data_IF_370507136460
#
_entry.id   IF_370507136460
#
_cell.length_a   1.000
_cell.length_b   1.000
_cell.length_c   1.000
_cell.angle_alpha   90.00
_cell.angle_beta   90.00
_cell.angle_gamma   90.00
#
_symmetry.space_group_name_H-M   'P 1'
#
loop_
_entity.id
_entity.type
_entity.pdbx_description
1 polymer ?
#
# COMPACT_ATOMS: atom_id res chain seq x y z
N UNK A 1 6.16 1.46 -25.34
CA UNK A 1 6.48 1.77 -23.86
C UNK A 1 7.16 3.64 -24.00
N UNK A 2 6.58 4.47 -23.50
CA UNK A 2 7.70 5.91 -23.49
C UNK A 2 9.33 5.85 -22.68
N UNK A 3 10.32 5.78 -23.37
CA UNK A 3 11.59 5.56 -22.35
C UNK A 3 11.53 6.35 -21.37
N UNK A 4 11.20 7.47 -20.64
CA UNK A 4 11.05 8.22 -19.51
C UNK A 4 10.28 7.69 -18.53
N UNK A 5 9.26 6.65 -18.98
CA UNK A 5 7.92 6.02 -18.19
C UNK A 5 9.16 4.80 -17.79
N UNK A 6 9.64 4.17 -18.48
CA UNK A 6 10.10 2.84 -18.66
C UNK A 6 11.78 2.93 -17.36
N UNK A 7 12.02 4.06 -17.48
CA UNK A 7 13.47 4.75 -16.58
C UNK A 7 12.71 4.96 -15.34
N UNK A 8 11.90 5.50 -14.63
CA UNK A 8 11.40 6.05 -13.59
C UNK A 8 10.70 4.86 -12.89
N UNK A 9 10.12 3.68 -14.29
CA UNK A 9 9.58 2.71 -13.23
C UNK A 9 10.51 1.60 -12.77
N UNK A 10 12.07 1.43 -13.60
CA UNK A 10 13.11 1.03 -12.89
C UNK A 10 13.64 1.70 -12.11
N UNK A 11 13.73 2.99 -11.70
CA UNK A 11 14.11 3.58 -10.54
C UNK A 11 13.42 3.21 -9.11
N UNK A 12 11.94 3.58 -9.75
CA UNK A 12 11.22 2.80 -8.68
C UNK A 12 11.83 1.53 -8.00
N UNK A 13 11.82 0.74 -8.72
CA UNK A 13 12.34 -1.25 -8.44
C UNK A 13 13.39 -1.06 -8.19
N UNK A 14 14.27 -0.41 -8.27
CA UNK A 14 15.61 -0.46 -7.91
C UNK A 14 16.01 0.36 -6.51
N UNK A 15 15.47 1.46 -6.42
CA UNK A 15 15.84 2.27 -5.17
C UNK A 15 14.67 1.68 -4.07
N UNK A 16 13.60 1.54 -4.35
CA UNK A 16 12.54 1.57 -3.41
C UNK A 16 12.07 -0.32 -2.68
N UNK A 17 11.82 -1.15 -3.98
CA UNK A 17 11.81 -2.40 -3.95
C UNK A 17 12.71 -3.44 -3.23
N UNK A 18 13.96 -2.80 -3.04
CA UNK A 18 14.92 -3.59 -2.04
C UNK A 18 14.60 -3.22 0.04
N UNK A 19 14.21 -1.73 0.22
CA UNK A 19 14.10 -1.22 0.95
C UNK A 19 12.57 -1.99 1.96
N UNK A 20 11.16 -1.88 0.71
CA UNK A 20 10.01 -2.89 0.81
C UNK A 20 10.67 -4.12 1.56
N UNK A 21 11.36 -5.03 0.74
CA UNK A 21 11.84 -6.54 0.84
C UNK A 21 12.46 -6.69 2.48
N UNK A 22 13.50 -6.00 2.51
CA UNK A 22 14.01 -5.40 3.88
C UNK A 22 13.50 -5.13 5.12
N UNK A 23 12.02 -4.33 5.13
CA UNK A 23 11.55 -4.30 6.13
C UNK A 23 10.24 -5.03 6.62
N UNK A 24 9.35 -5.59 5.08
CA UNK A 24 8.23 -6.07 5.54
C UNK A 24 8.25 -8.01 4.99
N UNK A 25 9.57 -8.17 4.17
CA UNK A 25 9.30 -9.59 3.66
C UNK A 25 10.85 -10.10 3.31
N UNK A 26 11.49 -10.53 3.72
CA UNK A 26 13.17 -10.74 3.15
C UNK A 26 13.04 -11.63 2.55
N UNK A 27 12.21 -12.42 2.34
CA UNK A 27 11.40 -13.48 1.34
C UNK A 27 10.97 -13.40 0.21
N UNK A 28 10.54 -12.24 -0.25
CA UNK A 28 9.92 -11.90 -1.18
C UNK A 28 10.47 -11.94 -2.51
N UNK A 29 9.53 -12.13 -3.67
CA UNK A 29 11.00 -12.38 -4.85
C UNK A 29 11.88 -11.32 -5.40
N UNK A 30 13.31 -11.46 -5.15
CA UNK A 30 14.16 -10.57 -5.60
C UNK A 30 14.39 -10.43 -6.98
N UNK A 31 13.71 -11.33 -8.14
CA UNK A 31 13.26 -10.95 -9.39
C UNK A 31 11.65 -11.14 -9.56
N UNK A 32 11.55 -10.04 -10.43
CA UNK A 32 9.73 -9.84 -10.78
C UNK A 32 9.71 -9.24 -12.16
N UNK A 33 8.41 -10.12 -13.21
CA UNK A 33 8.39 -10.01 -14.36
C UNK A 33 7.26 -9.09 -14.10
N UNK A 34 7.30 -7.84 -14.69
CA UNK A 34 6.72 -6.98 -15.43
C UNK A 34 5.97 -6.94 -16.89
N UNK A 35 4.69 -6.89 -17.00
CA UNK A 35 3.62 -7.58 -18.05
C UNK A 35 3.23 -6.00 -18.65
N UNK A 36 2.77 -5.57 -19.49
CA UNK A 36 2.27 -4.69 -20.15
C UNK A 36 0.93 -4.99 -21.08
N UNK A 37 -0.20 -4.80 -20.45
CA UNK A 37 -1.71 -5.65 -21.38
C UNK A 37 -1.87 -4.75 -21.98
N UNK A 38 -1.97 -5.14 -22.96
CA UNK A 38 -2.66 -4.56 -24.41
C UNK A 38 -3.92 -4.58 -24.44
N UNK A 39 -4.86 -5.05 -23.65
CA UNK A 39 -6.05 -5.22 -23.80
C UNK A 39 -6.86 -4.22 -23.08
N UNK A 40 -7.77 -3.51 -24.04
CA UNK A 40 -8.35 -2.69 -23.93
C UNK A 40 -9.55 -2.56 -23.01
N UNK A 41 -9.66 -3.66 -22.44
CA UNK A 41 -10.86 -4.11 -21.01
C UNK A 41 -10.37 -4.86 -20.01
N UNK A 42 -8.90 -4.59 -20.01
CA UNK A 42 -8.30 -5.47 -18.85
C UNK A 42 -9.13 -4.42 -17.88
N UNK A 43 -9.11 -5.32 -16.70
CA UNK A 43 -10.54 -4.47 -15.96
C UNK A 43 -9.83 -2.98 -14.51
N UNK A 44 -8.60 -3.45 -14.41
CA UNK A 44 -7.51 -3.31 -13.43
C UNK A 44 -6.51 -2.55 -13.85
N UNK A 45 -5.61 -1.75 -12.83
CA UNK A 45 -4.86 -0.45 -13.56
C UNK A 45 -3.30 -0.77 -13.63
N UNK A 46 -3.34 -1.92 -12.50
CA UNK A 46 -2.76 -3.07 -12.16
C UNK A 46 -2.75 -4.40 -11.75
N UNK A 47 -2.22 -5.57 -11.47
CA UNK A 47 -2.19 -6.23 -10.22
C UNK A 47 -0.91 -7.06 -10.45
N UNK A 48 -0.40 -7.42 -8.88
CA UNK A 48 0.51 -8.26 -8.51
C UNK A 48 0.11 -9.91 -8.51
N UNK A 49 0.40 -10.82 -8.58
CA UNK A 49 0.51 -11.84 -8.28
C UNK A 49 1.87 -12.82 -8.14
N UNK A 50 2.36 -13.67 -7.19
CA UNK A 50 3.62 -14.17 -7.13
C UNK A 50 4.16 -13.18 -7.41
N UNK A 51 5.56 -13.21 -7.90
CA UNK A 51 6.87 -12.47 -8.51
C UNK A 51 6.47 -11.67 -9.80
N UNK A 52 4.80 -11.87 -10.37
CA UNK A 52 4.66 -10.76 -11.73
C UNK A 52 3.55 -9.81 -11.15
N UNK A 53 3.89 -8.79 -12.18
CA UNK A 53 3.35 -7.53 -12.27
C UNK A 53 2.61 -7.84 -13.73
N UNK A 54 0.77 -7.32 -13.21
CA UNK A 54 0.69 -6.64 -14.58
C UNK A 54 -0.08 -5.31 -14.87
N UNK A 55 0.54 -4.56 -16.00
CA UNK A 55 0.02 -3.40 -15.54
C UNK A 55 -0.50 -2.94 -17.03
N UNK A 56 -1.82 -2.14 -16.91
CA UNK A 56 -2.78 -1.88 -18.05
C UNK A 56 -1.70 -0.82 -19.23
N UNK A 57 -1.84 -1.33 -20.63
CA UNK A 57 -1.39 -0.34 -21.63
C UNK A 57 -2.18 1.02 -21.70
N UNK A 58 -3.14 0.61 -22.17
CA UNK A 58 -4.71 1.45 -22.19
C UNK A 58 -4.12 2.38 -21.43
N UNK A 59 -4.31 2.43 -20.09
CA UNK A 59 -4.29 3.39 -19.31
C UNK A 59 -3.06 3.91 -19.39
N UNK A 60 -1.27 3.24 -19.71
CA UNK A 60 -0.19 3.89 -18.88
C UNK A 60 -0.19 4.49 -20.22
N UNK A 61 -0.33 4.81 -21.59
CA UNK A 61 -0.55 5.79 -22.54
C UNK A 61 -0.90 6.94 -22.56
N UNK A 62 -2.06 6.97 -21.73
CA UNK A 62 -2.87 8.07 -21.48
C UNK A 62 -1.74 9.45 -20.78
N UNK A 63 -2.06 10.58 -21.51
CA UNK A 63 -0.47 11.60 -20.82
C UNK A 63 -1.21 12.09 -19.66
N UNK A 64 -2.76 12.22 -19.22
CA UNK A 64 -3.13 12.38 -18.09
C UNK A 64 -3.25 11.71 -16.58
N UNK A 65 -2.65 10.19 -16.78
CA UNK A 65 -2.05 9.69 -16.08
C UNK A 65 -0.86 9.55 -15.74
N UNK A 66 -0.05 10.09 -16.53
CA UNK A 66 1.67 9.75 -16.02
C UNK A 66 1.67 9.76 -15.06
N UNK A 67 1.57 10.56 -14.03
CA UNK A 67 2.40 10.65 -12.43
C UNK A 67 1.67 9.50 -11.74
N UNK A 68 0.48 9.20 -12.05
CA UNK A 68 -0.59 7.73 -11.20
C UNK A 68 -0.22 6.42 -11.52
N UNK A 69 0.92 6.38 -12.66
CA UNK A 69 1.53 5.05 -12.56
C UNK A 69 2.71 5.07 -12.13
N UNK A 70 3.25 6.34 -11.14
CA UNK A 70 4.47 5.77 -10.43
C UNK A 70 3.18 5.25 -8.77
N UNK A 71 2.22 5.86 -8.63
CA UNK A 71 1.66 5.02 -6.86
C UNK A 71 1.13 4.31 -7.89
N UNK A 72 0.81 3.67 -8.78
CA UNK A 72 -0.19 2.50 -8.49
C UNK A 72 1.25 1.36 -8.83
N UNK A 73 2.48 1.64 -9.37
CA UNK A 73 3.27 0.64 -9.49
C UNK A 73 3.89 0.60 -8.03
N UNK A 74 3.68 1.34 -7.24
CA UNK A 74 4.29 1.39 -6.14
C UNK A 74 3.37 0.80 -4.63
N UNK A 75 2.41 0.65 -5.28
CA UNK A 75 0.94 0.00 -4.68
C UNK A 75 0.85 -1.66 -4.84
N UNK A 76 1.00 -1.96 -6.16
CA UNK A 76 1.44 -3.03 -6.88
C UNK A 76 2.99 -3.89 -6.40
N UNK A 77 4.21 -2.91 -6.32
CA UNK A 77 5.20 -3.12 -5.59
C UNK A 77 5.10 -4.09 -3.85
N UNK A 78 4.13 -2.86 -3.20
CA UNK A 78 3.49 -3.48 -2.08
C UNK A 78 3.34 -5.10 -2.32
N UNK A 79 1.93 -5.34 -2.67
CA UNK A 79 1.87 -6.85 -3.55
C UNK A 79 2.71 -7.44 -3.36
N UNK A 80 3.73 -7.32 -4.34
CA UNK A 80 5.19 -8.67 -4.42
C UNK A 80 5.88 -8.45 -3.09
N UNK A 81 5.71 -7.40 -1.92
CA UNK A 81 6.40 -7.78 -1.01
C UNK A 81 5.23 -8.53 -0.03
N UNK A 82 3.93 -8.25 -0.13
CA UNK A 82 3.30 -8.93 1.08
C UNK A 82 2.85 -10.27 0.75
N UNK A 83 2.41 -10.66 -1.04
CA UNK A 83 2.91 -12.08 -1.13
C UNK A 83 1.34 -13.42 -0.02
N UNK A 84 0.53 -12.07 0.38
CA UNK A 84 -0.39 -12.75 0.89
C UNK A 84 -1.30 -14.13 0.28
N UNK A 85 -1.63 -14.84 0.94
CA UNK A 85 -2.71 -16.29 0.60
C UNK A 85 -3.67 -15.79 0.54
N UNK A 86 -4.82 -16.26 -0.60
CA UNK A 86 -6.26 -16.32 -0.92
C UNK A 86 -7.19 -16.55 0.37
N UNK A 87 -6.37 -17.72 1.67
CA UNK A 87 -7.47 -17.88 2.38
C UNK A 87 -7.47 -17.19 3.66
N UNK A 88 -6.83 -16.22 3.46
CA UNK A 88 -6.58 -15.00 4.56
C UNK A 88 -7.28 -13.40 4.47
N UNK A 89 -7.46 -13.27 2.60
CA UNK A 89 -8.03 -11.75 2.35
C UNK A 89 -9.37 -12.04 2.57
N UNK A 90 -10.18 -13.24 2.54
CA UNK A 90 -11.91 -13.14 2.09
C UNK A 90 -12.56 -11.93 2.96
N UNK A 91 -12.02 -11.57 4.36
CA UNK A 91 -12.38 -10.81 5.29
C UNK A 91 -11.68 -9.53 5.62
N UNK A 92 -10.29 -9.54 4.99
CA UNK A 92 -9.51 -8.58 5.73
C UNK A 92 -8.57 -8.02 4.02
N UNK A 93 -9.41 -7.90 2.86
CA UNK A 93 -8.64 -7.11 1.96
C UNK A 93 -8.62 -5.69 2.52
N UNK A 94 -9.54 -5.49 2.95
CA UNK A 94 -9.33 -3.74 3.23
C UNK A 94 -8.04 -3.17 3.88
N UNK A 95 -7.77 -4.24 4.86
CA UNK A 95 -6.41 -3.63 5.43
C UNK A 95 -5.16 -4.44 4.26
N UNK A 96 -5.11 -5.27 3.44
CA UNK A 96 -4.20 -5.23 2.67
C UNK A 96 -4.24 -4.45 1.54
N UNK A 97 -4.89 -4.24 1.33
CA UNK A 97 -4.99 -2.92 -0.22
C UNK A 97 -4.84 -1.49 1.21
N UNK A 98 -5.06 -1.23 1.54
CA UNK A 98 -4.13 -0.20 2.94
C UNK A 98 -3.15 0.10 3.46
N UNK A 99 -2.74 -1.05 3.41
CA UNK A 99 -1.12 -1.42 3.72
C UNK A 99 -0.60 -1.23 2.05
N UNK A 100 -0.64 -1.61 1.18
CA UNK A 100 -0.44 -1.76 0.09
C UNK A 100 -0.57 0.15 -0.09
N UNK A 101 -1.79 0.70 -0.06
CA UNK A 101 -1.92 2.42 0.10
C UNK A 101 -1.07 3.17 0.99
N UNK A 102 -0.49 2.20 2.26
CA UNK A 102 0.20 3.16 3.53
C UNK A 102 1.74 2.80 2.61
N UNK A 103 2.24 1.76 1.86
CA UNK A 103 3.66 2.02 1.41
C UNK A 103 3.33 2.91 0.61
N UNK A 104 2.35 3.35 -0.65
CA UNK A 104 2.12 4.20 -1.65
C UNK A 104 3.03 5.38 -0.95
N UNK A 105 1.95 6.03 -0.35
CA UNK A 105 2.25 6.87 0.64
C UNK A 105 3.66 7.19 1.49
N UNK A 106 4.20 5.98 2.13
CA UNK A 106 5.29 6.28 2.51
C UNK A 106 6.45 5.77 2.33
N UNK A 107 6.37 5.62 1.30
CA UNK A 107 7.64 5.46 0.08
C UNK A 107 7.33 6.09 -1.19
N UNK A 108 6.79 7.15 -1.96
CA UNK A 108 6.21 7.32 -2.66
C UNK A 108 7.33 8.89 -2.46
N UNK A 109 7.64 9.25 -4.19
CA UNK A 109 7.91 10.36 -3.93
C UNK A 109 7.05 11.54 -3.56
N UNK A 110 7.52 12.59 -2.88
CA UNK A 110 7.10 13.62 -2.59
C UNK A 110 5.27 13.95 -2.51
N UNK A 111 4.94 13.31 -1.49
CA UNK A 111 3.44 13.12 -1.47
C UNK A 111 3.11 14.70 -1.30
N UNK A 112 3.36 15.72 -1.08
CA UNK A 112 3.02 17.05 -1.21
C UNK A 112 2.67 18.00 -2.63
N UNK A 113 3.34 17.24 -3.30
CA UNK A 113 3.82 17.23 -4.33
C UNK A 113 3.27 15.96 -5.62
N UNK A 114 2.47 15.26 -5.39
CA UNK A 114 1.55 14.06 -5.69
C UNK A 114 0.67 14.28 -6.40
N UNK A 115 0.63 13.52 -7.83
CA UNK A 115 -0.30 13.86 -8.21
C UNK A 115 -1.59 13.01 -7.92
N UNK A 116 -1.88 12.15 -6.82
CA UNK A 116 -2.34 11.45 -6.30
C UNK A 116 -2.42 11.57 -4.65
N UNK A 117 -2.89 13.06 -4.00
CA UNK A 117 -2.77 13.14 -2.79
C UNK A 117 -3.30 12.15 -1.78
N UNK A 118 -2.86 12.23 -0.27
CA UNK A 118 -3.16 11.65 0.82
C UNK A 118 -5.30 11.94 0.43
N UNK A 119 -6.03 11.30 0.87
CA UNK A 119 -7.62 12.12 1.22
C UNK A 119 -7.37 12.82 2.88
N UNK A 120 -8.18 13.36 2.42
CA UNK A 120 -8.72 13.95 3.94
C UNK A 120 -9.84 13.57 4.40
N UNK A 121 -9.84 13.19 5.58
CA UNK A 121 -11.14 12.50 6.79
C UNK A 121 -12.40 12.88 6.29
N UNK A 122 -13.56 11.99 6.43
CA UNK A 122 -14.80 12.03 6.19
C UNK A 122 -15.62 11.40 7.07
N UNK A 123 -16.65 12.00 8.26
CA UNK A 123 -17.18 10.85 8.99
C UNK A 123 -18.13 9.87 8.46
N UNK A 124 -18.07 9.81 6.83
CA UNK A 124 -18.34 8.85 6.14
C UNK A 124 -18.04 7.38 5.49
N UNK A 125 -16.77 7.52 6.02
CA UNK A 125 -15.65 6.48 5.98
C UNK A 125 -15.37 5.54 7.27
N UNK A 126 -14.55 4.80 7.04
CA UNK A 126 -14.55 3.44 7.68
C UNK A 126 -13.11 2.98 7.88
N UNK A 127 -12.70 2.23 8.81
CA UNK A 127 -11.07 1.59 8.89
C UNK A 127 -11.09 0.50 7.65
N UNK A 128 -11.99 0.02 7.40
CA UNK A 128 -12.67 -1.25 6.51
C UNK A 128 -13.18 -0.96 5.12
N UNK A 129 -12.53 0.30 4.88
CA UNK A 129 -12.54 0.87 3.28
C UNK A 129 -12.06 0.36 2.28
N UNK A 130 -10.98 0.43 2.75
CA UNK A 130 -9.76 -0.04 2.34
C UNK A 130 -8.86 1.13 1.61
N UNK A 131 -7.81 0.70 0.97
CA UNK A 131 -7.40 1.85 0.28
C UNK A 131 -6.65 3.22 0.76
N UNK A 132 -6.88 3.94 0.40
CA UNK A 132 -6.29 5.47 1.02
C UNK A 132 -7.51 5.54 2.16
N UNK A 133 -8.35 5.33 2.27
CA UNK A 133 -8.55 5.06 3.30
C UNK A 133 -8.57 4.54 4.66
N UNK A 134 -8.30 3.29 4.38
CA UNK A 134 -7.26 2.59 5.11
C UNK A 134 -6.27 3.32 5.40
N UNK A 135 -5.17 3.04 4.45
CA UNK A 135 -3.69 3.61 4.76
C UNK A 135 -3.66 5.17 5.52
N UNK A 136 -4.57 5.95 5.67
CA UNK A 136 -4.82 7.34 6.14
C UNK A 136 -4.49 7.13 7.37
N UNK A 137 -5.56 6.01 8.19
CA UNK A 137 -5.60 5.77 9.07
C UNK A 137 -4.35 4.45 9.70
N UNK A 138 -4.08 4.13 8.89
CA UNK A 138 -2.99 3.53 9.07
C UNK A 138 -1.48 4.04 9.43
N UNK A 139 -1.46 5.27 8.60
CA UNK A 139 -0.40 6.37 9.05
C UNK A 139 -0.49 7.36 10.27
N UNK A 140 -1.74 7.54 10.53
CA UNK A 140 -2.34 8.17 11.96
C UNK A 140 -1.36 7.09 12.90
N UNK A 141 -1.94 5.82 12.58
CA UNK A 141 -1.59 4.80 13.88
C UNK A 141 0.35 5.02 14.44
N UNK A 142 0.89 4.86 12.44
CA UNK A 142 2.09 4.45 12.72
C UNK A 142 3.10 5.65 13.22
N UNK A 143 1.92 6.85 13.32
CA UNK A 143 2.74 8.28 13.96
C UNK A 143 2.54 8.34 15.69
N UNK A 144 0.79 7.91 15.73
CA UNK A 144 0.41 7.77 17.69
C UNK A 144 1.21 6.71 18.18
N UNK A 145 1.40 5.78 17.70
CA UNK A 145 2.07 4.51 18.26
C UNK A 145 3.57 4.29 17.73
N UNK A 146 3.81 3.28 16.60
CA UNK A 146 4.85 3.07 16.55
C UNK A 146 4.91 2.11 14.86
N UNK A 147 5.56 2.66 13.95
CA UNK A 147 5.81 1.65 12.89
C UNK A 147 6.11 0.05 13.11
N UNK A 148 6.28 -0.64 14.23
CA UNK A 148 6.07 -1.68 14.45
C UNK A 148 4.94 -2.12 14.73
N UNK A 149 3.41 -1.34 14.66
CA UNK A 149 2.61 -2.03 14.80
C UNK A 149 1.59 -2.24 13.16
N UNK A 150 2.47 -1.58 12.23
CA UNK A 150 2.29 -1.66 10.51
C UNK A 150 2.89 -2.67 10.05
N UNK A 151 4.30 -2.96 11.01
CA UNK A 151 5.38 -4.28 10.13
C UNK A 151 4.46 -5.43 10.88
N UNK A 152 3.87 -5.75 12.16
CA UNK A 152 3.28 -6.33 12.69
C UNK A 152 1.73 -7.18 12.23
N UNK A 153 1.35 -5.97 11.97
CA UNK A 153 -0.22 -6.32 10.78
C UNK A 153 0.09 -7.04 9.42
N UNK A 154 1.34 -6.55 8.98
CA UNK A 154 1.53 -7.50 7.47
C UNK A 154 2.33 -8.71 7.67
N UNK A 155 2.88 -8.59 8.78
CA UNK A 155 3.42 -10.04 9.44
C UNK A 155 2.37 -11.12 9.79
N UNK A 156 1.24 -10.62 10.28
CA UNK A 156 0.39 -11.42 10.48
C UNK A 156 -0.59 -11.85 9.43
N UNK A 157 -1.21 -10.97 8.51
CA UNK A 157 -1.69 -11.22 7.48
C UNK A 157 -0.96 -12.46 6.56
N UNK A 158 0.17 -12.22 6.50
CA UNK A 158 1.25 -12.92 5.69
C UNK A 158 1.01 -14.61 6.31
N UNK A 159 1.32 -14.43 7.44
CA UNK A 159 1.67 -15.93 8.62
C UNK A 159 0.71 -16.48 8.45
N UNK A 160 -0.76 -16.41 8.53
CA UNK A 160 -2.06 -16.80 8.45
C UNK A 160 -2.69 -16.70 9.95
N UNK A 161 -2.03 -15.67 10.83
CA UNK A 161 -2.13 -15.68 12.47
C UNK A 161 -2.96 -14.24 12.69
N UNK A 162 -3.54 -13.20 11.96
CA UNK A 162 -3.92 -11.91 11.91
C UNK A 162 -5.19 -12.45 12.60
N UNK A 163 -5.63 -11.91 13.93
CA UNK A 163 -7.09 -12.48 14.24
C UNK A 163 -7.45 -10.60 14.31
N UNK A 164 -8.42 -9.89 13.80
CA UNK A 164 -9.28 -8.64 14.28
C UNK A 164 -9.61 -8.60 15.64
N UNK A 165 -10.18 -9.32 16.73
CA UNK A 165 -10.39 -9.43 17.70
C UNK A 165 -9.20 -9.13 18.77
N UNK A 166 -8.32 -9.86 18.10
CA UNK A 166 -7.09 -9.79 19.26
C UNK A 166 -5.69 -9.57 18.95
N UNK A 167 -5.53 -9.22 17.89
CA UNK A 167 -4.32 -8.67 17.48
C UNK A 167 -4.10 -6.85 17.21
N UNK A 168 -5.14 -6.21 17.06
CA UNK A 168 -5.08 -4.97 17.76
C UNK A 168 -5.18 -4.46 18.73
N UNK A 169 -5.32 -5.61 20.05
CA UNK A 169 -5.21 -5.14 21.10
C UNK A 169 -3.96 -5.91 22.05
N UNK A 170 -3.32 -6.40 21.31
CA UNK A 170 -1.99 -6.98 21.53
C UNK A 170 -0.92 -5.99 21.22
N UNK A 171 -1.18 -5.24 19.97
CA UNK A 171 -0.31 -4.56 20.08
C UNK A 171 -0.60 -2.76 20.31
N UNK A 172 -1.65 -2.35 20.77
CA UNK A 172 -2.12 -1.09 20.92
C UNK A 172 -2.85 -0.95 21.95
N UNK A 173 -3.51 -2.29 22.77
CA UNK A 173 -4.30 -2.34 23.97
C UNK A 173 -5.46 -1.64 23.41
N UNK A 174 -5.91 -1.64 22.23
CA UNK A 174 -7.17 -1.31 22.32
C UNK A 174 -7.75 -2.07 20.52
N UNK A 175 -9.19 -1.53 20.37
CA UNK A 175 -10.36 -2.61 19.13
C UNK A 175 -9.31 -1.78 18.21
N UNK A 176 -9.75 -2.06 17.04
CA UNK A 176 -9.88 -1.14 15.61
C UNK A 176 -10.62 -0.56 15.91
N UNK A 177 -12.40 -0.69 16.33
CA UNK A 177 -12.98 0.35 16.31
C UNK A 177 -12.91 1.12 17.29
N UNK A 178 -12.43 0.91 18.42
CA UNK A 178 -11.73 2.20 19.29
C UNK A 178 -10.50 2.96 19.03
N UNK A 179 -9.77 2.18 17.86
CA UNK A 179 -8.75 3.24 17.42
C UNK A 179 -9.24 4.29 16.35
N UNK A 180 -10.27 3.45 15.74
CA UNK A 180 -10.73 4.26 14.61
C UNK A 180 -11.63 5.27 15.16
N UNK A 181 -11.97 5.28 16.33
CA UNK A 181 -12.65 6.17 17.04
C UNK A 181 -11.97 7.45 17.59
N UNK A 182 -11.05 7.18 18.14
CA UNK A 182 -9.45 8.22 18.13
C UNK A 182 -9.48 9.00 17.23
N UNK A 183 -8.83 7.63 16.29
CA UNK A 183 -8.62 8.68 15.09
C UNK A 183 -9.63 9.69 14.07
N UNK A 184 -11.23 8.89 14.26
CA UNK A 184 -12.15 10.45 14.22
C UNK A 184 -12.18 11.47 14.65
N UNK A 185 -11.38 11.61 16.01
CA UNK A 185 -11.68 12.70 16.96
C UNK A 185 -10.69 13.54 16.32
N UNK A 186 -9.24 13.05 15.98
CA UNK A 186 -7.79 13.51 15.84
C UNK A 186 -7.40 13.17 14.76
N UNK A 187 -8.03 13.59 13.43
CA UNK A 187 -7.83 12.38 12.24
C UNK A 187 -5.93 13.62 11.32
N UNK A 188 -5.30 14.06 12.29
CA UNK A 188 -4.20 14.77 11.82
C UNK A 188 -3.15 14.37 11.56
N UNK A 189 -2.61 13.84 10.54
CA UNK A 189 -1.55 13.01 10.31
C UNK A 189 -0.69 13.67 9.82
N UNK A 190 0.52 13.16 10.76
CA UNK A 190 1.95 13.76 9.93
C UNK A 190 2.47 13.94 8.61
N UNK A 191 3.03 14.36 8.07
CA UNK A 191 4.12 13.74 6.81
C UNK A 191 5.14 13.45 7.53
N UNK A 192 5.31 12.60 7.91
CA UNK A 192 6.42 11.95 8.08
C UNK A 192 7.30 11.51 7.04
N UNK A 193 8.22 12.15 6.39
CA UNK A 193 9.22 11.05 5.40
C UNK A 193 10.44 10.61 6.34
N UNK A 194 10.40 9.00 6.55
CA UNK A 194 10.96 8.21 7.56
C UNK A 194 12.69 8.66 7.27
N UNK A 195 12.80 9.12 6.26
CA UNK A 195 14.21 8.92 5.47
C UNK A 195 14.47 10.42 4.85
N UNK A 196 14.73 11.59 5.84
CA UNK A 196 15.39 12.68 4.99
C UNK A 196 16.50 12.38 6.65
#
# INVERSE_FOLDING_TARGET
>A
MNSAVQYRLSELYFNIYPRLVNRFNPSAPHSISIYIDGDRHYPFWGRAVNSKMIISAHRLRNPQFYSRYYDIFLHELAHLVQQYTTQNLADVEWLGEGLADYVRYTYGSDNLNADWPMIEYRHTQNYNDGYKVTARFLIWLDYKYNSSVIDKLDQGLRDVTYKQNTTWKELTGKSVEDLWKDYSQNPDIIHHIPWI
#
